data_IF_080386088869
#
_entry.id   IF_080386088869
#
_cell.length_a   1.000
_cell.length_b   1.000
_cell.length_c   1.000
_cell.angle_alpha   90.00
_cell.angle_beta   90.00
_cell.angle_gamma   90.00
#
_symmetry.space_group_name_H-M   'P 1'
#
loop_
_entity.id
_entity.type
_entity.pdbx_description
1 polymer ?
#
# COMPACT_ATOMS: atom_id res chain seq x y z
N UNK A 1 -26.76 26.69 56.05
CA UNK A 1 -26.51 25.03 55.21
C UNK A 1 -27.17 24.95 54.09
N UNK A 2 -28.18 25.62 53.25
CA UNK A 2 -29.19 25.47 52.03
C UNK A 2 -28.13 26.47 50.95
N UNK A 3 -27.58 27.56 51.41
CA UNK A 3 -27.18 28.11 50.51
C UNK A 3 -25.79 27.81 50.22
N UNK A 4 -24.96 26.95 51.01
CA UNK A 4 -23.30 26.36 50.95
C UNK A 4 -24.09 25.18 49.83
N UNK A 5 -25.08 24.51 49.62
CA UNK A 5 -25.70 23.75 48.47
C UNK A 5 -26.08 23.59 47.23
N UNK A 6 -26.64 25.34 47.50
CA UNK A 6 -26.94 26.05 46.26
C UNK A 6 -25.85 25.99 45.37
N UNK A 7 -24.61 26.71 46.11
CA UNK A 7 -23.20 27.04 45.38
C UNK A 7 -22.53 26.03 45.06
N UNK A 8 -22.71 24.70 45.73
CA UNK A 8 -22.45 23.61 44.97
C UNK A 8 -22.96 23.24 43.81
N UNK A 9 -24.62 23.35 44.06
CA UNK A 9 -25.51 22.61 42.87
C UNK A 9 -24.85 23.90 41.48
N UNK A 10 -24.40 24.87 41.56
CA UNK A 10 -24.34 26.29 40.61
C UNK A 10 -23.02 25.72 40.33
N UNK A 11 -21.99 25.49 40.80
CA UNK A 11 -20.89 25.30 40.18
C UNK A 11 -20.59 24.02 39.59
N UNK A 12 -21.20 22.92 39.64
CA UNK A 12 -21.62 22.01 39.33
C UNK A 12 -22.20 22.01 38.03
N UNK A 13 -23.33 22.77 37.85
CA UNK A 13 -24.07 23.21 36.45
C UNK A 13 -23.44 24.14 35.32
N UNK A 14 -22.23 25.00 36.34
CA UNK A 14 -21.20 26.11 35.21
C UNK A 14 -20.61 24.89 34.97
N UNK A 15 -20.05 24.25 35.15
CA UNK A 15 -18.28 23.30 35.19
C UNK A 15 -18.90 22.11 34.14
N UNK A 16 -20.27 22.12 34.12
CA UNK A 16 -21.24 20.80 32.87
C UNK A 16 -20.96 22.07 31.33
N UNK A 17 -21.89 22.92 31.90
CA UNK A 17 -22.21 23.87 30.69
C UNK A 17 -20.68 24.53 30.10
N UNK A 18 -19.37 24.34 30.92
CA UNK A 18 -18.03 24.63 30.01
C UNK A 18 -17.62 23.28 29.01
N UNK A 19 -18.14 22.46 29.68
CA UNK A 19 -17.45 21.14 28.75
C UNK A 19 -18.08 20.75 27.59
N UNK A 20 -20.04 21.17 27.49
CA UNK A 20 -20.57 20.89 26.47
C UNK A 20 -20.40 22.09 24.98
N UNK A 21 -19.58 22.81 25.22
CA UNK A 21 -19.29 24.18 24.69
C UNK A 21 -17.53 24.14 23.64
N UNK A 22 -17.20 22.65 23.73
CA UNK A 22 -16.39 22.34 22.19
C UNK A 22 -17.09 22.24 21.94
N UNK A 23 -17.27 22.99 20.45
CA UNK A 23 -17.78 22.90 19.29
C UNK A 23 -16.16 22.85 18.13
N UNK A 24 -16.65 21.47 18.42
CA UNK A 24 -15.41 20.43 17.72
C UNK A 24 -15.75 20.98 15.95
N UNK A 25 -14.33 22.18 15.87
CA UNK A 25 -14.25 22.88 14.60
C UNK A 25 -13.92 21.99 13.80
N UNK A 26 -14.57 20.77 12.95
CA UNK A 26 -14.31 19.66 12.29
C UNK A 26 -13.84 20.41 10.71
N UNK A 27 -12.66 20.45 11.07
CA UNK A 27 -11.61 21.03 9.80
C UNK A 27 -12.33 20.31 8.50
N UNK A 28 -12.53 20.30 7.61
CA UNK A 28 -13.14 19.95 6.05
C UNK A 28 -12.23 18.80 5.71
N UNK A 29 -12.63 17.37 6.05
CA UNK A 29 -11.67 16.34 5.68
C UNK A 29 -11.07 16.65 4.17
N UNK A 30 -10.02 16.27 3.93
CA UNK A 30 -9.03 16.43 2.95
C UNK A 30 -9.31 15.01 1.98
N UNK A 31 -9.95 15.09 0.40
CA UNK A 31 -10.18 14.59 0.28
C UNK A 31 -9.11 13.27 -0.75
N UNK A 32 -8.61 12.27 -0.30
CA UNK A 32 -7.58 11.63 -0.62
C UNK A 32 -7.69 10.49 -1.69
N UNK A 33 -6.83 9.65 -2.49
CA UNK A 33 -7.00 8.70 -3.27
C UNK A 33 -5.78 8.16 -2.69
N UNK A 34 -5.87 6.71 -2.57
CA UNK A 34 -5.36 5.25 -2.30
C UNK A 34 -5.12 4.97 -3.88
N UNK A 35 -4.25 4.73 -4.54
CA UNK A 35 -4.45 3.77 -5.99
C UNK A 35 -3.47 2.20 -5.37
N UNK A 36 -4.61 1.35 -5.48
CA UNK A 36 -3.75 -0.07 -5.64
C UNK A 36 -2.84 -0.23 -6.55
N UNK A 37 -1.80 -1.02 -6.43
CA UNK A 37 -0.84 -1.94 -7.33
C UNK A 37 -1.95 -3.32 -7.62
N UNK A 38 -2.99 -3.63 -7.20
CA UNK A 38 -3.67 -5.03 -7.86
C UNK A 38 -5.25 -4.82 -7.81
N UNK A 39 -5.87 -5.50 -7.70
CA UNK A 39 -7.72 -5.51 -7.31
C UNK A 39 -7.74 -5.81 -6.46
N UNK A 40 -8.70 -5.49 -5.99
CA UNK A 40 -9.48 -5.39 -3.88
C UNK A 40 -9.26 -6.69 -4.19
N UNK A 41 -8.03 -7.10 -3.24
CA UNK A 41 -8.19 -8.22 -1.97
C UNK A 41 -7.31 -8.57 -0.80
N UNK A 42 -6.86 -9.58 -0.24
CA UNK A 42 -6.92 -9.38 0.78
C UNK A 42 -5.92 -8.82 1.45
N UNK A 43 -4.48 -8.75 0.65
CA UNK A 43 -2.84 -8.04 1.05
C UNK A 43 -3.55 -6.32 1.64
N UNK A 44 -4.67 -5.68 1.10
CA UNK A 44 -4.87 -4.46 1.30
C UNK A 44 -5.64 -4.46 2.43
N UNK A 45 -5.53 -5.73 3.28
CA UNK A 45 -6.89 -5.51 4.20
C UNK A 45 -6.68 -4.43 5.28
N UNK A 46 -5.33 -4.13 5.65
CA UNK A 46 -4.68 -3.19 6.48
C UNK A 46 -5.19 -1.96 6.15
N UNK A 47 -5.33 -1.55 4.88
CA UNK A 47 -6.45 -0.23 4.44
C UNK A 47 -7.96 0.16 4.67
N UNK A 48 -8.13 -1.25 4.64
CA UNK A 48 -9.69 -1.08 4.49
C UNK A 48 -10.19 -1.65 5.69
N UNK A 49 -9.32 -2.13 7.17
CA UNK A 49 -9.90 -2.09 8.19
C UNK A 49 -9.41 -0.54 8.80
N UNK A 50 -8.63 0.19 8.46
CA UNK A 50 -8.54 1.40 8.80
C UNK A 50 -9.60 2.36 7.56
N UNK A 51 -9.85 2.28 7.23
CA UNK A 51 -11.28 3.01 6.80
C UNK A 51 -12.22 2.87 7.27
N UNK A 52 -12.67 1.20 7.40
CA UNK A 52 -14.09 1.29 8.09
C UNK A 52 -14.01 1.58 9.42
N UNK A 53 -12.71 1.52 10.36
CA UNK A 53 -12.72 2.06 11.82
C UNK A 53 -12.48 3.61 11.63
N UNK A 54 -12.52 4.33 10.94
CA UNK A 54 -12.68 5.54 10.54
C UNK A 54 -11.16 6.07 11.18
N UNK A 55 -10.08 4.94 10.72
CA UNK A 55 -8.80 6.00 11.24
C UNK A 55 -7.92 7.17 10.64
N UNK A 56 -8.59 6.86 8.87
CA UNK A 56 -8.29 8.14 8.13
C UNK A 56 -9.01 9.35 8.70
N UNK A 57 -10.28 9.25 8.89
CA UNK A 57 -11.45 10.07 9.09
C UNK A 57 -10.61 11.40 10.22
N UNK A 58 -9.96 10.26 11.78
CA UNK A 58 -9.92 11.14 12.84
C UNK A 58 -8.44 11.59 12.80
N UNK A 59 -7.71 11.57 11.94
CA UNK A 59 -6.65 12.14 11.14
C UNK A 59 -7.52 13.48 10.20
N UNK A 60 -8.33 13.29 9.75
CA UNK A 60 -8.82 14.76 8.82
C UNK A 60 -9.12 14.58 7.13
N UNK A 61 -8.75 13.02 7.11
CA UNK A 61 -8.70 12.18 5.60
C UNK A 61 -10.32 11.54 5.22
N UNK A 62 -10.61 11.73 4.24
CA UNK A 62 -11.67 11.07 3.30
C UNK A 62 -10.92 10.55 2.34
N UNK A 63 -10.74 9.10 2.63
CA UNK A 63 -9.45 8.26 1.45
C UNK A 63 -10.40 7.34 0.81
N UNK A 64 -10.42 7.55 -0.57
CA UNK A 64 -10.87 6.72 -1.32
C UNK A 64 -10.29 6.11 -1.73
N UNK A 65 -10.07 4.41 -1.33
CA UNK A 65 -9.29 3.10 -2.47
C UNK A 65 -9.33 2.52 -3.40
N UNK A 66 -8.73 3.14 -4.41
CA UNK A 66 -9.00 2.73 -5.80
C UNK A 66 -8.10 1.31 -6.31
N UNK A 67 -8.86 0.31 -7.11
CA UNK A 67 -7.94 -1.15 -7.59
C UNK A 67 -7.31 -0.42 -8.54
N UNK A 68 -6.28 -1.30 -8.98
CA UNK A 68 -5.61 -1.47 -9.87
C UNK A 68 -6.49 -1.52 -11.81
N UNK A 69 -6.14 -0.84 -12.22
CA UNK A 69 -6.89 -0.65 -13.67
C UNK A 69 -5.83 -0.96 -14.74
N UNK A 70 -6.02 -1.72 -16.35
CA UNK A 70 -5.39 -1.91 -17.12
C UNK A 70 -4.86 -0.97 -17.80
N UNK A 71 -3.35 -0.94 -17.92
CA UNK A 71 -2.69 0.48 -18.71
C UNK A 71 -2.27 1.62 -17.66
N UNK A 72 -2.96 1.60 -16.55
CA UNK A 72 -2.24 2.88 -15.88
C UNK A 72 -0.99 2.44 -15.17
N UNK A 73 0.31 3.40 -14.67
CA UNK A 73 1.32 3.70 -14.32
C UNK A 73 1.09 4.31 -13.17
N UNK A 74 1.12 3.60 -11.98
CA UNK A 74 0.40 4.33 -10.33
C UNK A 74 1.77 5.68 -9.92
N UNK A 75 2.90 5.30 -10.37
CA UNK A 75 3.57 6.00 -10.29
C UNK A 75 3.53 7.79 -10.70
N UNK A 76 2.94 7.91 -11.97
CA UNK A 76 2.32 8.67 -12.96
C UNK A 76 1.01 9.37 -12.32
N UNK A 77 0.38 8.74 -11.77
CA UNK A 77 -0.87 9.03 -11.21
C UNK A 77 -0.84 9.35 -9.95
N UNK A 78 0.11 9.45 -9.29
CA UNK A 78 0.95 9.99 -8.06
C UNK A 78 1.26 11.37 -7.83
N UNK A 79 2.41 11.18 -9.42
CA UNK A 79 3.22 12.55 -9.80
C UNK A 79 2.05 13.77 -10.47
N UNK A 80 0.79 13.15 -11.27
CA UNK A 80 0.21 13.92 -11.91
C UNK A 80 -0.79 14.29 -10.89
N UNK A 81 -1.25 13.97 -9.65
CA UNK A 81 -2.05 14.08 -8.76
C UNK A 81 -2.94 13.24 -9.01
N UNK A 82 -3.34 12.80 -9.47
CA UNK A 82 -4.45 12.11 -9.76
C UNK A 82 -4.75 10.98 -8.86
N UNK A 83 -3.76 10.58 -7.87
CA UNK A 83 -3.78 9.54 -6.93
C UNK A 83 -2.62 10.97 -6.00
N UNK A 84 -3.41 10.57 -4.67
CA UNK A 84 -2.49 11.27 -3.33
C UNK A 84 -1.26 10.42 -2.88
N UNK A 85 -1.57 9.28 -2.96
CA UNK A 85 -0.67 7.70 -2.48
C UNK A 85 -1.13 6.71 -3.31
N UNK A 86 -0.12 6.04 -3.45
CA UNK A 86 0.02 4.75 -4.62
C UNK A 86 0.96 3.74 -3.85
N UNK A 87 0.01 2.34 -3.88
CA UNK A 87 1.01 1.02 -3.69
C UNK A 87 1.90 0.72 -4.62
N UNK A 88 3.23 0.18 -4.38
CA UNK A 88 4.25 0.30 -5.54
C UNK A 88 4.96 -1.12 -4.98
N UNK A 89 6.08 -1.29 -5.26
CA UNK A 89 6.89 -2.65 -4.74
C UNK A 89 8.34 -2.04 -5.29
N UNK A 90 9.52 -2.97 -4.85
CA UNK A 90 10.69 -2.27 -4.83
C UNK A 90 11.49 -1.71 -6.72
N UNK A 91 10.31 -1.88 -6.73
CA UNK A 91 10.45 -0.89 -8.64
C UNK A 91 10.14 0.51 -8.20
N UNK A 92 9.95 1.13 -7.07
CA UNK A 92 9.88 2.34 -6.96
C UNK A 92 11.38 2.76 -6.65
N UNK A 93 12.10 1.95 -6.68
CA UNK A 93 13.86 2.44 -6.12
C UNK A 93 14.40 2.99 -7.88
N UNK A 94 13.86 2.36 -8.71
CA UNK A 94 14.00 2.54 -10.22
C UNK A 94 13.37 3.82 -10.48
N UNK A 95 12.16 4.21 -10.24
CA UNK A 95 11.81 5.63 -10.41
C UNK A 95 12.77 6.20 -9.78
N UNK A 96 12.93 6.16 -8.80
CA UNK A 96 13.93 7.50 -7.75
C UNK A 96 15.15 7.59 -8.87
N UNK A 97 16.15 6.62 -9.01
CA UNK A 97 17.21 6.23 -9.85
C UNK A 97 16.92 7.45 -11.42
N UNK A 98 15.72 7.05 -11.64
CA UNK A 98 15.62 8.05 -12.65
C UNK A 98 14.69 9.75 -12.78
N UNK A 99 15.26 10.33 -11.33
CA UNK A 99 15.32 11.38 -10.90
C UNK A 99 13.47 11.73 -10.93
N UNK A 100 12.78 10.79 -10.61
CA UNK A 100 11.54 11.36 -10.43
C UNK A 100 11.03 11.12 -8.85
N UNK A 101 10.34 12.37 -8.40
CA UNK A 101 10.32 12.99 -7.66
C UNK A 101 9.38 12.31 -6.39
N UNK A 102 9.54 10.63 -5.96
CA UNK A 102 8.37 9.74 -5.35
C UNK A 102 9.17 9.84 -4.20
N UNK A 103 8.44 9.78 -3.24
CA UNK A 103 8.49 9.15 -1.72
C UNK A 103 8.26 8.11 -1.36
N UNK A 104 9.05 6.75 -0.66
CA UNK A 104 8.31 6.27 -0.25
C UNK A 104 8.15 6.68 1.56
N UNK A 105 6.84 6.29 1.58
CA UNK A 105 6.10 6.91 3.22
C UNK A 105 6.19 5.41 4.39
N UNK A 106 6.31 4.23 3.72
CA UNK A 106 6.16 3.41 4.59
C UNK A 106 6.32 1.74 3.43
N UNK A 107 6.22 0.82 4.32
CA UNK A 107 6.95 -0.74 3.85
C UNK A 107 5.68 -1.49 4.84
N UNK A 108 4.88 -2.20 4.45
CA UNK A 108 3.81 -3.45 5.13
C UNK A 108 4.31 -4.52 4.81
N UNK A 109 5.33 -5.15 3.86
CA UNK A 109 5.90 -6.41 3.75
C UNK A 109 7.61 -6.27 4.16
N UNK A 110 7.73 -6.93 4.75
CA UNK A 110 8.75 -7.05 5.28
C UNK A 110 10.04 -7.91 4.10
N UNK A 111 9.20 -8.72 3.81
CA UNK A 111 10.15 -9.88 2.59
C UNK A 111 9.44 -9.80 1.54
N UNK A 112 10.02 -10.67 0.43
CA UNK A 112 9.32 -10.12 -0.82
C UNK A 112 8.01 -11.11 -0.61
N UNK A 113 6.93 -10.79 -1.25
CA UNK A 113 5.82 -11.66 -0.92
C UNK A 113 5.60 -12.74 -2.07
N UNK A 114 6.50 -12.54 -3.26
CA UNK A 114 6.42 -13.49 -4.35
C UNK A 114 7.35 -14.67 -4.16
N UNK A 115 7.18 -15.70 -4.81
CA UNK A 115 7.44 -17.26 -5.04
C UNK A 115 7.41 -18.14 -6.05
N UNK A 116 8.52 -18.50 -6.82
CA UNK A 116 8.34 -19.22 -7.12
C UNK A 116 7.71 -20.75 -6.87
N UNK A 117 6.22 -21.14 -7.56
CA UNK A 117 5.94 -22.56 -7.71
C UNK A 117 6.22 -23.62 -8.37
N UNK A 118 7.24 -24.69 -8.12
CA UNK A 118 7.48 -25.68 -9.02
C UNK A 118 6.93 -26.96 -8.71
N UNK A 119 7.78 -28.12 -9.12
CA UNK A 119 7.50 -29.52 -9.56
C UNK A 119 7.90 -30.06 -8.54
N UNK A 120 7.89 -30.78 -7.62
CA UNK A 120 8.66 -31.26 -6.39
C UNK A 120 10.50 -31.69 -7.00
N UNK A 121 10.53 -32.17 -7.87
CA UNK A 121 11.81 -32.82 -8.93
C UNK A 121 12.78 -31.27 -9.14
N UNK A 122 12.47 -29.85 -8.46
CA UNK A 122 12.80 -28.68 -8.67
C UNK A 122 13.27 -28.19 -6.97
N UNK A 123 14.42 -28.38 -6.88
CA UNK A 123 14.76 -28.56 -5.42
C UNK A 123 15.93 -27.15 -5.07
N UNK A 124 16.39 -26.48 -6.67
CA UNK A 124 17.21 -25.28 -6.15
C UNK A 124 16.84 -24.57 -7.59
N UNK A 125 17.46 -23.47 -7.36
CA UNK A 125 17.08 -22.47 -8.80
C UNK A 125 17.79 -23.03 -9.69
N UNK A 126 18.93 -23.71 -9.93
CA UNK A 126 19.96 -24.24 -10.93
C UNK A 126 19.30 -25.61 -11.36
N UNK A 127 18.20 -25.93 -10.98
CA UNK A 127 17.18 -26.87 -11.69
C UNK A 127 16.15 -26.24 -12.94
N UNK A 128 15.92 -25.25 -12.90
CA UNK A 128 15.60 -24.39 -13.58
C UNK A 128 16.10 -24.23 -14.79
N UNK A 129 17.50 -24.63 -15.05
CA UNK A 129 18.24 -25.07 -16.52
C UNK A 129 17.22 -25.67 -17.38
N UNK A 130 17.08 -25.82 -18.61
CA UNK A 130 15.83 -26.59 -19.58
C UNK A 130 15.03 -26.54 -19.23
N UNK A 131 13.98 -25.64 -18.25
CA UNK A 131 13.16 -25.94 -17.95
C UNK A 131 11.80 -25.08 -18.47
N UNK A 132 10.69 -24.59 -18.51
CA UNK A 132 10.02 -24.08 -18.84
C UNK A 132 9.42 -23.10 -17.86
N UNK A 133 9.55 -21.69 -17.55
CA UNK A 133 9.00 -20.54 -16.32
C UNK A 133 8.04 -19.53 -17.23
N UNK A 134 6.98 -20.08 -16.36
CA UNK A 134 5.59 -18.91 -16.57
C UNK A 134 6.01 -17.95 -15.42
N UNK A 135 5.56 -16.73 -16.38
CA UNK A 135 5.86 -15.17 -15.75
C UNK A 135 5.72 -14.39 -16.90
N UNK A 136 5.53 -13.13 -16.10
CA UNK A 136 5.40 -12.08 -16.98
C UNK A 136 6.74 -11.17 -17.34
N UNK A 137 6.68 -10.98 -18.27
CA UNK A 137 7.94 -10.16 -18.35
C UNK A 137 8.60 -8.79 -17.27
N UNK A 138 7.83 -8.21 -16.92
CA UNK A 138 8.38 -7.01 -15.93
C UNK A 138 9.09 -8.09 -14.66
N UNK A 139 8.68 -9.53 -14.14
CA UNK A 139 9.31 -10.30 -13.51
C UNK A 139 10.62 -10.88 -13.68
N UNK A 140 10.64 -10.74 -15.34
CA UNK A 140 12.16 -11.76 -15.72
C UNK A 140 13.07 -10.72 -15.03
N UNK A 141 12.44 -8.83 -15.77
CA UNK A 141 14.18 -8.02 -15.89
C UNK A 141 14.48 -7.28 -14.96
N UNK A 142 13.96 -7.04 -13.71
CA UNK A 142 14.31 -6.13 -13.04
C UNK A 142 14.28 -6.75 -11.49
N UNK A 143 12.99 -7.68 -11.26
CA UNK A 143 12.70 -8.40 -10.17
C UNK A 143 13.35 -9.46 -9.54
N UNK A 144 13.06 -10.08 -8.77
CA UNK A 144 13.49 -11.41 -7.56
C UNK A 144 13.90 -12.43 -8.53
N UNK A 145 13.28 -12.41 -9.44
CA UNK A 145 13.18 -13.66 -10.27
C UNK A 145 14.18 -13.86 -11.18
N UNK A 146 14.42 -12.55 -12.08
CA UNK A 146 15.41 -12.26 -13.11
C UNK A 146 16.74 -12.35 -12.15
N UNK A 147 16.71 -11.49 -11.42
CA UNK A 147 17.88 -11.75 -10.40
C UNK A 147 18.84 -12.64 -9.68
N UNK A 148 17.83 -13.11 -9.25
CA UNK A 148 17.72 -14.65 -8.63
C UNK A 148 18.40 -16.00 -9.85
N UNK A 149 18.22 -15.84 -11.05
CA UNK A 149 18.25 -16.63 -11.96
C UNK A 149 19.53 -16.01 -12.53
N UNK A 150 19.99 -14.80 -12.75
CA UNK A 150 21.08 -14.59 -13.15
C UNK A 150 22.32 -14.25 -11.84
N UNK A 151 22.02 -14.80 -10.59
CA UNK A 151 22.80 -14.97 -9.67
C UNK A 151 23.24 -16.66 -9.20
N UNK A 152 22.22 -17.32 -9.93
CA UNK A 152 22.54 -18.75 -10.03
C UNK A 152 22.90 -18.93 -11.41
N UNK A 153 23.89 -17.79 -12.30
CA UNK A 153 24.43 -17.87 -13.50
C UNK A 153 23.27 -18.85 -15.00
N UNK A 154 21.95 -18.55 -14.88
CA UNK A 154 20.84 -18.95 -15.21
C UNK A 154 20.88 -17.60 -16.70
N UNK A 155 21.14 -17.90 -17.86
CA UNK A 155 21.13 -16.91 -18.70
C UNK A 155 19.92 -16.85 -19.22
N UNK A 156 19.37 -16.11 -20.45
CA UNK A 156 17.59 -15.94 -20.77
C UNK A 156 17.90 -17.33 -22.12
N UNK A 157 19.38 -17.59 -22.45
CA UNK A 157 18.97 -19.01 -23.34
C UNK A 157 19.00 -20.02 -22.45
N UNK A 158 19.04 -20.84 -21.21
CA UNK A 158 19.05 -21.23 -20.42
C UNK A 158 17.87 -21.85 -20.05
N UNK A 159 16.85 -21.38 -20.65
CA UNK A 159 15.01 -21.31 -19.79
C UNK A 159 14.29 -21.37 -21.19
N UNK A 160 12.98 -21.91 -21.28
CA UNK A 160 12.30 -21.01 -22.23
C UNK A 160 11.02 -20.36 -21.35
N UNK A 161 10.94 -18.98 -21.49
CA UNK A 161 9.88 -18.45 -20.86
C UNK A 161 8.44 -18.28 -21.94
N UNK A 162 7.58 -18.65 -20.80
CA UNK A 162 6.31 -18.89 -21.57
C UNK A 162 5.42 -17.69 -20.51
N UNK A 163 5.22 -16.81 -21.78
CA UNK A 163 4.94 -15.53 -21.25
C UNK A 163 2.82 -16.15 -20.97
N UNK A 164 3.01 -14.82 -19.91
CA UNK A 164 1.40 -14.71 -18.92
C UNK A 164 0.45 -13.48 -19.24
N UNK A 165 -0.16 -13.40 -20.48
CA UNK A 165 -0.94 -12.09 -20.05
C UNK A 165 -1.96 -12.21 -19.02
N UNK A 166 -2.19 -11.39 -18.27
CA UNK A 166 -3.26 -11.59 -17.04
C UNK A 166 -5.06 -10.76 -17.90
#
# INVERSE_FOLDING_TARGET
KNILKIIIILFVLITNLTFANEKSITKPLEKDILRLEWKHQFEFAGFYAALEKGYYKDIGIDLEIKEFEEGINISEEVLSGKATFGISSSALILERLKNKPVVLIGSYFKQNALALVTKPEIKTPSDLKNKKILAVDWEMGHTSLGVMLKDYGINENDYTLVKHDF
#
